data_IF_092511439426
#
_entry.id   IF_092511439426
#
_cell.length_a   1.000
_cell.length_b   1.000
_cell.length_c   1.000
_cell.angle_alpha   90.00
_cell.angle_beta   90.00
_cell.angle_gamma   90.00
#
_symmetry.space_group_name_H-M   'P 1'
#
loop_
_entity.id
_entity.type
_entity.pdbx_description
1 polymer ?
#
# COMPACT_ATOMS: atom_id res chain seq x y z
N UNK A 1 -1.20 -8.12 -13.55
CA UNK A 1 -0.97 -6.91 -13.35
C UNK A 1 -1.35 -6.09 -14.83
N UNK A 2 -0.96 -6.79 -15.70
CA UNK A 2 -0.71 -6.19 -17.30
C UNK A 2 -1.89 -5.16 -17.80
N UNK A 3 -3.19 -5.81 -17.33
CA UNK A 3 -4.24 -5.42 -17.90
C UNK A 3 -4.95 -4.19 -17.33
N UNK A 4 -4.32 -3.82 -15.67
CA UNK A 4 -4.29 -2.91 -15.06
C UNK A 4 -3.99 -1.37 -15.78
N UNK A 5 -2.77 -2.25 -15.97
CA UNK A 5 -1.47 -0.89 -16.35
C UNK A 5 -2.15 -0.43 -17.64
N UNK A 6 -2.80 -1.29 -18.47
CA UNK A 6 -3.04 -0.70 -20.18
C UNK A 6 -4.21 -0.11 -19.54
N UNK A 7 -4.92 -0.15 -18.71
CA UNK A 7 -6.81 0.15 -18.07
C UNK A 7 -6.14 1.77 -18.04
N UNK A 8 -5.01 1.90 -16.70
CA UNK A 8 -4.68 3.22 -16.38
C UNK A 8 -3.82 4.00 -17.27
N UNK A 9 -3.09 3.65 -18.83
CA UNK A 9 -3.08 4.45 -19.44
C UNK A 9 -3.79 4.71 -20.07
N UNK A 10 -4.80 4.81 -19.95
CA UNK A 10 -6.38 4.96 -21.08
C UNK A 10 -7.16 5.89 -20.38
N UNK A 11 -6.99 6.24 -18.80
CA UNK A 11 -7.59 6.65 -18.29
C UNK A 11 -6.94 8.23 -17.68
N UNK A 12 -7.75 9.28 -17.89
CA UNK A 12 -7.95 10.63 -17.71
C UNK A 12 -6.52 11.35 -16.61
N UNK A 13 -5.68 11.63 -16.37
CA UNK A 13 -5.23 12.34 -15.23
C UNK A 13 -4.38 11.41 -14.58
N UNK A 14 -4.25 10.33 -15.12
CA UNK A 14 -3.31 9.42 -15.33
C UNK A 14 -1.98 9.34 -15.60
N UNK A 15 -0.84 8.74 -15.03
CA UNK A 15 1.02 8.93 -15.66
C UNK A 15 0.98 7.06 -15.59
N UNK A 16 1.76 6.53 -16.20
CA UNK A 16 2.22 5.52 -16.32
C UNK A 16 3.59 5.91 -15.90
N UNK A 17 4.93 5.50 -15.31
CA UNK A 17 6.04 5.59 -15.77
C UNK A 17 6.81 4.37 -16.17
N UNK A 18 7.81 4.35 -16.78
CA UNK A 18 8.66 3.19 -17.29
C UNK A 18 8.78 2.54 -16.28
N UNK A 19 9.28 1.38 -16.50
CA UNK A 19 10.02 0.53 -15.36
C UNK A 19 11.52 1.05 -15.15
N UNK A 20 12.12 0.74 -14.15
CA UNK A 20 13.39 1.40 -13.72
C UNK A 20 14.28 0.03 -13.09
N UNK A 21 13.53 -0.48 -12.33
CA UNK A 21 14.02 -1.79 -11.43
C UNK A 21 13.25 -1.81 -10.40
N UNK A 22 13.64 -3.72 -9.80
CA UNK A 22 13.08 -3.85 -8.72
C UNK A 22 13.14 -3.22 -7.42
N UNK A 23 12.31 -3.03 -6.46
CA UNK A 23 12.75 -2.31 -5.10
C UNK A 23 13.46 -2.81 -4.45
N UNK A 24 14.42 -2.22 -3.27
CA UNK A 24 15.42 -2.67 -2.25
C UNK A 24 14.57 -2.97 -1.67
N UNK A 25 14.82 -4.24 -0.86
CA UNK A 25 14.42 -4.82 0.15
C UNK A 25 15.17 -5.14 1.52
N UNK A 26 15.14 -5.69 2.44
CA UNK A 26 16.06 -6.68 3.57
C UNK A 26 15.09 -8.16 3.19
N UNK A 27 15.99 -9.09 2.20
CA UNK A 27 15.35 -10.28 1.71
C UNK A 27 15.61 -11.33 2.51
N UNK A 28 16.38 -11.13 4.02
CA UNK A 28 16.64 -11.76 4.95
C UNK A 28 15.64 -12.20 6.18
N UNK A 29 14.03 -10.98 5.93
CA UNK A 29 13.48 -10.96 6.93
C UNK A 29 12.28 -10.59 6.22
N UNK A 30 11.86 -10.34 4.96
CA UNK A 30 11.22 -9.60 3.86
C UNK A 30 10.68 -10.14 2.85
N UNK A 31 9.82 -10.37 2.29
CA UNK A 31 9.41 -11.22 1.26
C UNK A 31 8.79 -10.31 0.27
N UNK A 32 8.73 -9.86 -0.93
CA UNK A 32 8.41 -9.21 -1.86
C UNK A 32 6.86 -9.60 -2.87
N UNK A 33 5.88 -9.49 -2.56
CA UNK A 33 4.67 -9.80 -3.04
C UNK A 33 4.81 -10.11 -4.63
N UNK A 34 4.20 -10.93 -5.20
CA UNK A 34 4.36 -11.15 -6.84
C UNK A 34 3.50 -10.42 -7.49
N UNK A 35 2.71 -10.00 -6.95
CA UNK A 35 1.78 -8.98 -7.86
C UNK A 35 2.48 -7.60 -8.06
N UNK A 36 3.46 -7.24 -6.73
CA UNK A 36 4.09 -6.11 -6.47
C UNK A 36 4.93 -6.37 -7.93
N UNK A 37 5.96 -7.49 -7.68
CA UNK A 37 6.70 -7.82 -8.64
C UNK A 37 6.74 -7.72 -9.98
N UNK A 38 5.35 -8.28 -9.89
CA UNK A 38 4.62 -8.39 -11.91
C UNK A 38 4.86 -6.38 -12.20
N UNK A 39 3.92 -5.96 -11.04
CA UNK A 39 4.10 -4.18 -11.10
C UNK A 39 5.35 -3.41 -11.30
N UNK A 40 6.18 -3.88 -10.43
CA UNK A 40 7.16 -3.31 -10.90
C UNK A 40 8.26 -3.88 -12.23
N UNK A 41 8.12 -4.76 -12.82
CA UNK A 41 8.54 -5.29 -13.89
C UNK A 41 8.01 -4.94 -15.02
N UNK A 42 6.47 -4.23 -15.13
CA UNK A 42 5.87 -3.49 -16.19
C UNK A 42 6.06 -1.66 -15.91
N UNK A 43 6.20 -1.19 -15.11
CA UNK A 43 6.31 0.35 -14.45
C UNK A 43 7.00 0.69 -13.54
N UNK A 44 7.62 2.12 -13.44
CA UNK A 44 8.67 2.92 -12.66
C UNK A 44 7.51 3.29 -11.34
N UNK A 45 6.15 3.13 -11.36
CA UNK A 45 5.23 3.71 -10.07
C UNK A 45 4.34 4.31 -11.28
N UNK A 46 3.23 4.61 -10.22
CA UNK A 46 2.17 5.42 -11.26
C UNK A 46 1.54 6.84 -10.68
N UNK A 47 1.29 7.58 -11.39
CA UNK A 47 0.00 8.58 -10.20
C UNK A 47 -1.14 8.55 -11.12
N UNK A 48 -2.01 8.53 -10.29
CA UNK A 48 -3.93 8.37 -10.45
C UNK A 48 -4.28 9.79 -9.94
N UNK A 49 -5.01 9.85 -11.31
CA UNK A 49 -5.70 11.01 -10.92
C UNK A 49 -5.40 12.43 -10.42
N UNK A 50 -4.14 13.02 -11.12
CA UNK A 50 -3.44 13.68 -10.51
C UNK A 50 -4.16 15.77 -10.15
N UNK A 51 -5.06 15.74 -11.29
CA UNK A 51 -6.12 16.93 -11.33
C UNK A 51 -7.18 16.98 -9.98
N UNK A 52 -7.22 15.54 -9.26
CA UNK A 52 -8.49 15.54 -8.72
C UNK A 52 -7.93 15.87 -6.80
N UNK A 53 -9.06 15.59 -6.43
CA UNK A 53 -8.35 16.15 -4.94
C UNK A 53 -7.61 14.99 -4.41
N UNK A 54 -7.96 13.80 -4.24
CA UNK A 54 -7.40 12.72 -3.94
C UNK A 54 -6.61 12.19 -5.11
N UNK A 55 -5.81 12.62 -5.33
CA UNK A 55 -4.90 12.38 -6.31
C UNK A 55 -3.98 11.43 -5.58
N UNK A 56 -3.15 10.43 -5.81
CA UNK A 56 -2.28 9.54 -5.43
C UNK A 56 -1.32 8.96 -5.92
N UNK A 57 0.36 8.82 -5.61
CA UNK A 57 1.04 8.19 -6.43
C UNK A 57 1.50 7.02 -5.93
N UNK A 58 1.77 5.96 -6.94
CA UNK A 58 2.26 4.77 -6.38
C UNK A 58 3.95 4.85 -6.77
N UNK A 59 4.68 4.81 -5.47
CA UNK A 59 6.14 5.48 -5.54
C UNK A 59 7.09 4.41 -6.48
N UNK A 60 7.77 5.16 -6.65
CA UNK A 60 9.15 5.16 -7.40
C UNK A 60 9.84 3.88 -6.80
N UNK A 61 10.57 2.40 -7.36
CA UNK A 61 11.59 1.61 -6.61
C UNK A 61 12.24 1.94 -5.67
N UNK A 62 12.67 3.86 -6.05
CA UNK A 62 14.04 4.37 -5.19
C UNK A 62 13.05 5.02 -3.36
N UNK A 63 11.72 4.72 -3.69
CA UNK A 63 10.98 5.37 -2.94
C UNK A 63 9.85 4.19 -2.30
N UNK A 64 10.28 3.14 -2.50
CA UNK A 64 10.04 1.50 -1.43
C UNK A 64 10.79 1.61 -0.78
N UNK A 65 10.35 2.21 0.69
CA UNK A 65 11.44 1.99 1.74
C UNK A 65 10.13 2.14 2.91
N UNK A 66 10.90 1.39 4.22
CA UNK A 66 10.75 1.43 5.21
C UNK A 66 9.92 2.62 6.03
N UNK A 67 8.93 2.37 6.37
CA UNK A 67 7.45 3.65 6.68
C UNK A 67 8.10 4.03 7.90
N UNK A 68 8.34 3.49 8.83
CA UNK A 68 8.67 3.96 10.50
C UNK A 68 9.41 5.20 10.35
N UNK A 69 10.58 4.82 9.50
CA UNK A 69 11.71 5.99 9.57
C UNK A 69 11.44 6.84 8.98
N UNK A 70 10.29 6.85 8.58
CA UNK A 70 9.78 8.09 7.52
C UNK A 70 8.76 9.07 8.40
N UNK A 71 8.12 8.03 8.42
CA UNK A 71 6.22 8.31 9.10
C UNK A 71 6.89 9.35 10.62
N UNK A 72 7.31 8.22 11.10
CA UNK A 72 7.50 8.55 12.95
C UNK A 72 9.17 8.43 13.34
N UNK A 73 9.66 8.83 12.22
CA UNK A 73 11.11 9.16 12.53
C UNK A 73 12.10 7.69 13.29
N UNK A 74 11.62 6.63 13.76
CA UNK A 74 12.05 5.51 14.47
C UNK A 74 11.66 3.94 13.69
N UNK A 75 12.47 3.34 14.17
CA UNK A 75 12.59 1.63 13.60
C UNK A 75 11.34 0.73 14.16
N UNK A 76 11.02 1.04 15.14
CA UNK A 76 10.35 0.61 16.04
C UNK A 76 10.35 -1.03 15.86
N UNK A 77 11.64 -2.04 16.29
CA UNK A 77 11.98 -2.95 15.60
C UNK A 77 11.30 -4.07 15.84
N UNK A 78 10.68 -4.00 17.16
CA UNK A 78 9.69 -5.08 18.25
C UNK A 78 8.35 -4.68 17.82
N UNK A 79 8.22 -4.15 16.46
CA UNK A 79 6.14 -3.69 16.47
C UNK A 79 6.18 -4.17 15.21
N UNK A 80 5.28 -4.98 14.35
CA UNK A 80 4.46 -5.41 13.51
C UNK A 80 4.76 -4.15 12.44
N UNK A 81 4.81 -2.84 12.26
CA UNK A 81 5.08 -2.20 11.35
C UNK A 81 6.50 -1.86 10.99
N UNK A 82 7.33 -2.34 11.66
CA UNK A 82 8.52 -2.14 11.37
C UNK A 82 8.90 -3.28 10.00
N UNK A 83 7.94 -4.05 9.76
CA UNK A 83 8.01 -4.56 8.37
C UNK A 83 7.18 -3.71 6.97
N UNK A 84 6.89 -2.92 7.46
CA UNK A 84 6.08 -2.03 6.49
C UNK A 84 6.85 -1.08 5.59
N UNK A 85 6.15 -1.29 4.46
CA UNK A 85 7.32 -0.12 3.24
C UNK A 85 6.52 0.94 2.92
N UNK A 86 6.54 1.94 2.31
CA UNK A 86 5.82 2.82 1.76
C UNK A 86 5.38 2.42 0.29
N UNK A 87 4.32 2.23 -0.09
CA UNK A 87 3.99 1.79 -1.56
C UNK A 87 3.11 2.91 -2.07
N UNK A 88 2.67 4.10 -1.77
CA UNK A 88 1.69 4.90 -1.84
C UNK A 88 1.90 6.20 -0.96
N UNK A 89 2.01 7.55 -1.81
CA UNK A 89 2.15 8.53 -0.81
C UNK A 89 0.73 9.84 -2.03
N UNK A 90 0.34 10.53 -1.14
CA UNK A 90 -0.60 11.99 -1.51
C UNK A 90 0.52 12.90 -1.85
N UNK A 91 -0.36 14.34 -1.84
CA UNK A 91 0.55 15.54 -1.53
C UNK A 91 0.36 16.37 -0.30
N UNK A 92 -0.11 15.48 0.84
CA UNK A 92 -0.06 16.19 2.22
C UNK A 92 0.07 15.33 3.07
N UNK A 93 1.70 14.77 2.85
CA UNK A 93 1.73 13.58 4.00
C UNK A 93 1.57 12.66 4.19
N UNK A 94 0.18 12.00 3.38
CA UNK A 94 -0.42 10.80 3.62
C UNK A 94 0.04 9.77 2.92
N UNK A 95 0.28 8.87 3.81
CA UNK A 95 1.31 7.59 2.98
C UNK A 95 0.10 6.67 2.78
N UNK A 96 0.12 5.44 1.84
CA UNK A 96 -0.39 3.84 2.23
C UNK A 96 1.12 2.96 2.32
N UNK A 97 0.73 2.07 3.26
CA UNK A 97 1.97 1.17 3.83
C UNK A 97 1.61 0.05 3.41
N UNK A 98 2.59 -1.09 2.92
CA UNK A 98 2.44 -2.40 2.59
C UNK A 98 3.07 -3.37 3.60
N UNK A 99 2.92 -4.62 4.23
CA UNK A 99 3.70 -5.54 4.76
C UNK A 99 4.06 -6.23 4.29
N UNK A 100 5.37 -6.23 4.32
CA UNK A 100 6.27 -7.33 3.59
C UNK A 100 6.85 -8.30 4.38
N UNK A 101 5.77 -8.50 5.62
CA UNK A 101 6.45 -10.03 6.16
C UNK A 101 5.34 -10.85 5.90
N UNK A 102 5.98 -12.30 6.37
CA UNK A 102 5.40 -13.62 5.03
C UNK A 102 3.75 -13.30 5.96
N UNK A 103 3.14 -13.50 6.98
CA UNK A 103 2.16 -13.53 8.30
C UNK A 103 1.02 -12.48 7.23
N UNK A 104 1.39 -11.47 6.77
CA UNK A 104 0.61 -10.37 6.28
C UNK A 104 0.74 -10.33 4.99
N UNK A 105 1.37 -10.83 4.29
CA UNK A 105 2.28 -10.35 3.20
C UNK A 105 1.38 -9.47 2.27
N UNK A 106 1.71 -8.21 1.60
CA UNK A 106 1.18 -7.35 1.05
C UNK A 106 -0.42 -6.64 1.10
N UNK A 107 -0.64 -6.50 2.91
CA UNK A 107 -1.95 -6.10 3.39
C UNK A 107 -1.14 -4.58 3.06
N UNK A 108 -2.24 -3.93 2.74
CA UNK A 108 -1.84 -2.63 2.85
C UNK A 108 -2.60 -1.83 4.03
N UNK A 109 -1.75 -0.42 4.19
CA UNK A 109 -2.98 0.37 5.61
C UNK A 109 -2.50 1.72 5.25
N UNK A 110 -3.55 2.38 5.68
CA UNK A 110 -3.64 4.29 6.18
C UNK A 110 -2.72 4.40 6.48
N UNK A 111 -1.89 5.26 6.38
CA UNK A 111 -0.86 5.66 7.22
C UNK A 111 -0.57 7.38 7.50
N UNK A 112 -0.30 7.24 8.03
CA UNK A 112 -0.30 8.92 8.66
C UNK A 112 0.68 8.85 9.92
N UNK A 113 1.12 10.48 10.63
CA UNK A 113 1.54 10.55 11.64
C UNK A 113 1.05 10.11 12.58
N UNK A 114 -0.27 9.79 13.33
CA UNK A 114 -1.21 10.24 13.86
C UNK A 114 -2.00 8.45 14.11
N UNK A 115 -1.86 7.70 12.84
CA UNK A 115 -2.64 6.14 12.91
C UNK A 115 -1.11 5.23 12.51
N UNK A 116 -0.49 5.51 11.96
CA UNK A 116 0.75 4.62 11.55
C UNK A 116 1.40 3.97 12.41
N UNK A 117 0.90 2.20 12.62
CA UNK A 117 1.71 1.54 13.95
C UNK A 117 1.03 1.88 14.78
N UNK A 118 -0.44 2.44 15.37
CA UNK A 118 -1.08 2.33 16.22
C UNK A 118 -2.26 1.38 15.92
N UNK A 119 -2.18 0.45 16.99
CA UNK A 119 -3.43 -0.15 17.34
C UNK A 119 -4.92 0.55 17.76
N UNK A 120 -6.16 -0.12 16.78
CA UNK A 120 -6.88 0.16 16.38
C UNK A 120 -7.11 1.70 15.43
N UNK A 121 -6.02 1.79 14.98
CA UNK A 121 -5.59 3.02 14.09
C UNK A 121 -5.25 2.62 12.73
N UNK A 122 -4.77 1.61 12.72
CA UNK A 122 -3.62 1.17 11.67
C UNK A 122 -4.83 0.28 10.53
N UNK A 123 -5.64 0.83 9.94
CA UNK A 123 -7.03 -0.18 9.32
C UNK A 123 -6.20 -0.56 8.02
N UNK A 124 -6.85 -1.56 7.88
CA UNK A 124 -6.35 -2.47 6.42
C UNK A 124 -7.71 -2.24 5.45
N UNK A 125 -6.69 -1.28 4.71
CA UNK A 125 -7.32 -0.74 3.61
C UNK A 125 -7.47 -1.70 1.59
N UNK A 126 -5.97 -2.93 1.89
CA UNK A 126 -6.18 -3.69 1.31
C UNK A 126 -5.76 -5.08 1.28
N UNK A 127 -6.22 -6.09 0.69
CA UNK A 127 -5.35 -7.63 1.03
C UNK A 127 -4.47 -8.05 0.23
N UNK A 128 -4.07 -6.96 -0.93
CA UNK A 128 -3.05 -7.10 -2.04
C UNK A 128 -2.87 -5.67 -2.65
N UNK A 129 -1.64 -5.76 -3.65
CA UNK A 129 -1.33 -4.51 -4.14
C UNK A 129 -2.31 -4.29 -5.59
N UNK A 130 -2.68 -5.57 -5.59
CA UNK A 130 -3.70 -5.44 -6.95
C UNK A 130 -4.85 -5.14 -6.46
N UNK A 131 -5.44 -5.78 -5.14
CA UNK A 131 -6.70 -5.34 -4.83
C UNK A 131 -6.30 -3.68 -4.39
N UNK A 132 -5.82 -3.17 -3.82
CA UNK A 132 -4.82 -1.52 -3.67
C UNK A 132 -5.38 -1.00 -5.26
N UNK A 133 -4.84 -1.37 -6.07
CA UNK A 133 -4.89 -0.77 -7.36
C UNK A 133 -5.88 -0.71 -7.86
N UNK A 134 -7.15 -1.98 -7.90
CA UNK A 134 -8.34 -1.95 -8.33
C UNK A 134 -9.10 -1.15 -7.90
N UNK A 135 -9.45 -0.78 -6.30
CA UNK A 135 -9.95 0.00 -5.28
C UNK A 135 -9.40 1.41 -5.79
N UNK A 136 -8.44 1.75 -6.19
CA UNK A 136 -8.30 3.45 -6.55
C UNK A 136 -8.65 3.61 -7.74
N UNK A 137 -8.22 2.29 -8.97
CA UNK A 137 -8.80 2.90 -10.02
C UNK A 137 -10.28 3.18 -10.20
N UNK A 138 -11.40 2.30 -9.27
CA UNK A 138 -12.94 2.45 -9.32
C UNK A 138 -13.20 3.74 -8.53
N UNK A 139 -12.18 3.64 -7.48
CA UNK A 139 -12.51 5.13 -7.15
C UNK A 139 -12.29 6.81 -7.30
N UNK A 140 -11.62 6.73 -8.72
CA UNK A 140 -11.44 7.94 -8.94
C UNK A 140 -11.21 9.08 -8.73
N UNK A 141 -9.80 8.96 -7.89
CA UNK A 141 -8.94 10.28 -7.04
C UNK A 141 -10.58 11.06 -6.49
N UNK A 142 -11.63 10.45 -6.07
CA UNK A 142 -12.64 11.51 -5.47
C UNK A 142 -12.94 11.63 -4.13
N UNK A 143 -12.28 10.89 -3.43
CA UNK A 143 -12.31 10.75 -1.80
C UNK A 143 -11.93 9.27 -1.58
N UNK A 144 -10.77 9.24 -0.49
CA UNK A 144 -10.22 7.85 -0.04
C UNK A 144 -11.72 6.95 0.18
N UNK A 145 -11.08 5.85 -0.35
CA UNK A 145 -12.53 4.59 -0.43
C UNK A 145 -12.46 4.17 0.79
N UNK A 146 -11.50 4.20 1.79
CA UNK A 146 -11.98 3.36 2.86
C UNK A 146 -11.80 4.42 3.98
N UNK A 147 -12.28 5.50 3.43
CA UNK A 147 -13.00 6.94 4.08
C UNK A 147 -14.06 6.89 4.27
N UNK A 148 -14.72 6.26 3.11
CA UNK A 148 -16.18 6.33 2.49
C UNK A 148 -17.08 6.03 3.86
N UNK A 149 -18.45 6.32 3.92
CA UNK A 149 -19.35 5.37 4.72
C UNK A 149 -19.85 4.17 4.43
N UNK A 150 -19.53 3.92 3.01
CA UNK A 150 -19.97 2.07 2.71
C UNK A 150 -18.77 1.21 2.46
N UNK A 151 -17.40 2.43 2.92
CA UNK A 151 -16.25 1.52 2.96
C UNK A 151 -16.99 -0.10 4.41
N UNK A 152 -16.55 -1.13 3.82
CA UNK A 152 -16.46 -2.37 4.61
C UNK A 152 -15.09 -2.04 5.17
N UNK A 153 -14.67 -1.92 6.84
CA UNK A 153 -13.59 -2.18 7.44
C UNK A 153 -12.97 -4.33 6.86
N UNK A 154 -11.91 -3.51 6.86
CA UNK A 154 -11.04 -5.09 6.60
C UNK A 154 -10.70 -5.69 7.93
N UNK A 155 -10.79 -5.03 9.14
CA UNK A 155 -9.82 -5.01 10.48
C UNK A 155 -8.86 -3.61 10.57
N UNK A 156 -8.03 -4.17 11.70
CA UNK A 156 -7.07 -3.24 12.32
C UNK A 156 -5.20 -3.90 11.52
N UNK A 157 -4.73 -3.44 11.74
CA UNK A 157 -3.28 -4.47 11.49
C UNK A 157 -2.93 -5.30 13.04
N UNK A 158 -3.36 -4.80 14.10
CA UNK A 158 -2.91 -5.18 15.24
C UNK A 158 -4.26 -6.57 15.57
N UNK A 159 -5.03 -6.96 14.66
CA UNK A 159 -6.70 -7.50 15.41
C UNK A 159 -6.12 -8.70 15.12
N UNK A 160 -5.74 -9.82 16.45
CA UNK A 160 -6.25 -11.32 16.81
C UNK A 160 -6.71 -11.80 15.82
N UNK A 161 -5.95 -12.27 14.82
CA UNK A 161 -6.97 -12.78 13.68
C UNK A 161 -7.69 -14.27 14.61
N UNK A 162 -8.83 -14.02 14.35
CA UNK A 162 -9.39 -15.26 14.97
C UNK A 162 -8.78 -16.47 14.80
N UNK A 163 -8.17 -17.32 15.23
CA UNK A 163 -7.03 -18.26 15.30
C UNK A 163 -7.99 -19.61 14.94
N UNK A 164 -8.55 -19.59 13.74
CA UNK A 164 -9.27 -20.99 13.44
C UNK A 164 -8.75 -21.93 14.43
N UNK A 165 -9.28 -22.33 15.66
CA UNK A 165 -9.23 -23.62 15.89
C UNK A 165 -9.70 -24.93 15.59
N UNK A 166 -9.14 -24.98 14.77
CA UNK A 166 -9.47 -26.31 13.55
C UNK A 166 -9.69 -27.61 14.87
N UNK A 167 -11.07 -27.39 15.19
CA UNK A 167 -11.41 -28.62 16.65
C UNK A 167 -10.99 -29.85 15.63
N UNK A 168 -10.43 -31.00 16.46
CA UNK A 168 -10.11 -32.11 16.06
C UNK A 168 -11.45 -32.74 15.85
#
# INVERSE_FOLDING_TARGET
>A
MKQLIEIIKTLPNCRVHGPTRLPKFDKDKHVLPSDLKEFYSLCGGLVLFENEEYAIHIVAPEEFVLANPIIIGELCADDISSNWYIIGKDCMDGYVTMDLSEERLGRCYDSFFDRHGIVGEAQIIANSFTDLLINLINNQGQYWYWLKRNFKPLGDAYDEGEKVIDKL
#
